data_IF_159972853197
#
_entry.id   IF_159972853197
#
_cell.length_a   1.000
_cell.length_b   1.000
_cell.length_c   1.000
_cell.angle_alpha   90.00
_cell.angle_beta   90.00
_cell.angle_gamma   90.00
#
_symmetry.space_group_name_H-M   'P 1'
#
loop_
_entity.id
_entity.type
_entity.pdbx_description
1 polymer ?
#
# COMPACT_ATOMS: atom_id res chain seq x y z
N UNK A 1 -41.46 8.03 63.61
CA UNK A 1 -41.46 7.04 63.08
C UNK A 1 -40.44 7.92 62.06
N UNK A 2 -39.04 7.54 61.99
CA UNK A 2 -38.01 8.21 61.19
C UNK A 2 -38.18 6.46 59.88
N UNK A 3 -38.87 6.81 58.70
CA UNK A 3 -39.08 5.92 57.55
C UNK A 3 -38.01 5.58 57.08
N UNK A 4 -37.22 4.55 57.21
CA UNK A 4 -35.88 3.84 56.59
C UNK A 4 -35.90 4.37 55.24
N UNK A 5 -34.98 5.14 54.66
CA UNK A 5 -35.33 5.66 53.01
C UNK A 5 -34.14 4.97 53.03
N UNK A 6 -32.97 4.37 53.49
CA UNK A 6 -31.99 3.56 52.81
C UNK A 6 -32.27 2.66 52.42
N UNK A 7 -33.12 1.42 52.57
CA UNK A 7 -34.15 0.40 51.92
C UNK A 7 -34.64 0.35 50.55
N UNK A 8 -34.77 1.65 50.22
CA UNK A 8 -35.61 2.05 49.04
C UNK A 8 -34.33 2.88 47.72
N UNK A 9 -33.07 3.31 48.16
CA UNK A 9 -32.19 4.31 48.07
C UNK A 9 -31.07 2.96 47.41
N UNK A 10 -31.01 1.54 47.96
CA UNK A 10 -30.42 0.74 47.56
C UNK A 10 -30.80 -0.20 46.37
N UNK A 11 -32.07 -0.38 46.93
CA UNK A 11 -32.96 -1.11 45.83
C UNK A 11 -33.07 -0.09 44.22
N UNK A 12 -33.33 0.74 44.04
CA UNK A 12 -33.37 2.00 43.08
C UNK A 12 -31.81 1.53 42.50
N UNK A 13 -30.70 2.30 43.39
CA UNK A 13 -29.38 1.64 42.66
C UNK A 13 -29.16 0.54 41.73
N UNK A 14 -29.86 -0.38 42.78
CA UNK A 14 -29.32 -2.05 42.03
C UNK A 14 -30.24 -2.37 40.72
N UNK A 15 -30.91 -1.64 40.77
CA UNK A 15 -32.18 -1.54 38.95
C UNK A 15 -31.82 -0.92 38.08
N UNK A 16 -30.96 0.69 38.66
CA UNK A 16 -30.25 1.42 37.76
C UNK A 16 -28.70 0.95 37.28
N UNK A 17 -28.09 0.81 38.09
CA UNK A 17 -26.51 0.21 38.01
C UNK A 17 -26.87 -0.77 36.61
N UNK A 18 -27.07 -1.62 36.50
CA UNK A 18 -27.16 -2.57 35.38
C UNK A 18 -27.35 -1.85 34.09
N UNK A 19 -28.49 -0.62 33.98
CA UNK A 19 -28.72 0.77 32.86
C UNK A 19 -27.67 1.14 32.46
N UNK A 20 -27.20 1.90 33.47
CA UNK A 20 -25.97 2.90 33.29
C UNK A 20 -24.74 1.81 32.71
N UNK A 21 -24.41 1.17 33.56
CA UNK A 21 -23.17 -0.22 33.10
C UNK A 21 -23.45 -0.75 31.94
N UNK A 22 -24.91 -1.11 31.06
CA UNK A 22 -25.05 -1.61 29.97
C UNK A 22 -24.92 -0.28 28.78
N UNK A 23 -25.26 0.96 29.11
CA UNK A 23 -24.80 1.98 27.89
C UNK A 23 -23.53 2.30 28.09
N UNK A 24 -22.44 2.31 29.00
CA UNK A 24 -21.17 2.51 28.98
C UNK A 24 -20.28 1.82 28.42
N UNK A 25 -20.83 0.26 28.72
CA UNK A 25 -20.31 -0.57 27.57
C UNK A 25 -20.73 -0.99 26.58
N UNK A 26 -21.83 -0.51 25.74
CA UNK A 26 -22.09 -0.25 24.42
C UNK A 26 -21.26 1.01 23.83
N UNK A 27 -21.26 2.33 24.37
CA UNK A 27 -20.44 3.86 24.42
C UNK A 27 -18.94 2.39 23.96
N UNK A 28 -18.36 1.92 24.92
CA UNK A 28 -17.15 1.66 25.09
C UNK A 28 -17.00 0.71 23.69
N UNK A 29 -17.74 -0.35 23.70
CA UNK A 29 -17.47 -1.17 21.91
C UNK A 29 -17.96 -0.09 20.97
N UNK A 30 -18.94 0.67 20.72
CA UNK A 30 -18.63 1.76 19.72
C UNK A 30 -17.45 2.28 19.61
N UNK A 31 -16.87 2.99 20.63
CA UNK A 31 -15.38 3.88 20.60
C UNK A 31 -14.66 2.80 20.12
N UNK A 32 -14.36 1.70 20.86
CA UNK A 32 -13.55 0.76 19.91
C UNK A 32 -13.78 0.41 18.73
N UNK A 33 -14.66 0.22 18.35
CA UNK A 33 -15.53 -0.15 16.79
C UNK A 33 -14.58 1.07 15.71
N UNK A 34 -14.56 2.29 16.24
CA UNK A 34 -14.47 3.40 15.26
C UNK A 34 -12.85 3.36 15.06
N UNK A 35 -12.08 3.24 16.45
CA UNK A 35 -11.18 3.64 16.47
C UNK A 35 -9.81 2.38 16.04
N UNK A 36 -10.69 1.33 15.67
CA UNK A 36 -10.03 0.26 14.90
C UNK A 36 -10.17 0.58 13.38
N UNK A 37 -10.94 1.12 12.69
CA UNK A 37 -11.26 1.30 11.26
C UNK A 37 -10.27 2.31 11.33
N UNK A 38 -9.80 3.22 12.27
CA UNK A 38 -9.16 4.64 12.12
C UNK A 38 -7.80 4.06 11.86
N UNK A 39 -7.30 3.45 12.82
CA UNK A 39 -6.25 3.14 13.02
C UNK A 39 -5.39 2.29 11.69
N UNK A 40 -6.58 0.99 11.21
CA UNK A 40 -6.54 0.59 10.20
C UNK A 40 -6.16 1.74 9.14
N UNK A 41 -6.49 2.78 8.80
CA UNK A 41 -6.77 3.51 7.79
C UNK A 41 -5.43 4.09 8.10
N UNK A 42 -5.01 4.70 9.20
CA UNK A 42 -3.99 5.63 9.22
C UNK A 42 -2.37 5.01 9.12
N UNK A 43 -2.42 3.45 9.22
CA UNK A 43 -1.38 2.56 9.08
C UNK A 43 -1.19 2.57 7.32
N UNK A 44 -2.96 2.05 6.71
CA UNK A 44 -2.34 1.87 5.57
C UNK A 44 -2.08 3.16 4.60
N UNK A 45 -2.76 3.95 4.91
CA UNK A 45 -1.97 5.64 4.68
C UNK A 45 -0.83 5.76 4.77
N UNK A 46 0.13 5.44 6.21
CA UNK A 46 1.43 5.63 6.35
C UNK A 46 2.42 4.53 5.50
N UNK A 47 1.59 3.31 5.05
CA UNK A 47 2.09 2.24 4.31
C UNK A 47 2.19 2.83 2.70
N UNK A 48 0.91 3.46 2.18
CA UNK A 48 1.10 3.92 0.76
C UNK A 48 1.68 5.29 0.69
N UNK A 49 1.82 6.07 1.25
CA UNK A 49 2.50 7.20 1.28
C UNK A 49 3.97 7.46 1.13
N UNK A 50 4.74 6.72 2.04
CA UNK A 50 6.22 5.89 2.39
C UNK A 50 6.58 5.63 1.23
N UNK A 51 5.64 4.57 0.78
CA UNK A 51 5.75 3.97 -0.10
C UNK A 51 5.73 4.32 -1.80
N UNK A 52 5.03 6.11 -1.81
CA UNK A 52 5.14 6.57 -3.25
C UNK A 52 5.92 8.07 -3.14
N UNK A 53 6.20 7.93 -1.59
CA UNK A 53 7.64 9.17 -1.90
C UNK A 53 8.84 8.59 -1.60
N UNK A 54 9.32 7.39 -1.04
CA UNK A 54 10.37 7.03 -1.61
C UNK A 54 10.60 6.08 -2.68
N UNK A 55 9.56 5.74 -4.16
CA UNK A 55 9.73 5.00 -4.74
C UNK A 55 10.93 5.29 -5.77
N UNK A 56 11.64 6.57 -6.03
CA UNK A 56 12.74 7.00 -6.60
C UNK A 56 13.61 6.46 -6.22
N UNK A 57 13.78 6.04 -4.72
CA UNK A 57 15.40 5.08 -4.60
C UNK A 57 14.66 4.29 -3.96
N UNK A 58 15.84 2.78 -3.88
CA UNK A 58 15.67 2.29 -3.03
C UNK A 58 15.78 2.24 -1.87
N UNK A 59 17.44 2.68 -1.80
CA UNK A 59 17.83 3.26 -0.46
C UNK A 59 17.49 4.21 0.48
N UNK A 60 16.53 4.94 0.03
CA UNK A 60 15.84 6.13 0.74
C UNK A 60 15.09 5.27 2.57
N UNK A 61 15.47 5.96 3.35
CA UNK A 61 15.14 5.72 4.86
C UNK A 61 13.41 5.74 4.35
N UNK A 62 13.05 4.61 4.57
CA UNK A 62 11.34 4.54 4.68
C UNK A 62 10.39 5.43 5.71
N UNK A 63 11.07 5.68 7.07
CA UNK A 63 10.51 6.74 7.94
C UNK A 63 10.74 8.06 7.56
N UNK A 64 11.73 8.12 7.13
CA UNK A 64 12.19 9.77 6.68
C UNK A 64 12.19 10.67 5.43
N UNK A 65 12.23 9.77 4.71
CA UNK A 65 12.40 9.73 3.15
C UNK A 65 14.36 10.27 3.47
N UNK A 66 14.65 9.97 4.26
CA UNK A 66 16.36 10.56 3.80
C UNK A 66 16.68 9.67 3.04
N UNK A 67 18.04 10.76 2.15
CA UNK A 67 18.60 10.48 1.13
C UNK A 67 19.81 10.01 1.51
N UNK A 68 20.93 8.80 1.15
CA UNK A 68 22.21 8.24 1.48
C UNK A 68 22.63 8.86 0.41
N UNK A 69 24.12 9.47 1.33
CA UNK A 69 25.10 9.90 0.00
C UNK A 69 25.62 8.99 -0.67
N UNK A 70 26.28 8.93 -2.46
CA UNK A 70 26.20 7.82 -3.13
C UNK A 70 25.41 6.61 -3.38
N UNK A 71 24.50 6.87 -2.67
CA UNK A 71 23.52 5.43 -3.17
C UNK A 71 22.41 5.65 -3.36
N UNK A 72 22.26 5.56 -5.27
CA UNK A 72 21.00 5.61 -5.55
C UNK A 72 21.09 4.27 -6.63
N UNK A 73 19.69 4.33 -6.92
CA UNK A 73 19.02 3.06 -7.97
C UNK A 73 19.76 3.60 -8.86
N UNK A 74 20.55 2.23 -9.96
CA UNK A 74 20.87 2.52 -11.36
C UNK A 74 19.93 3.18 -12.10
N UNK A 75 20.20 4.46 -13.09
CA UNK A 75 19.24 5.21 -13.97
C UNK A 75 18.32 4.51 -14.83
N UNK A 76 18.46 3.39 -14.77
CA UNK A 76 17.75 2.59 -15.93
C UNK A 76 16.74 1.51 -15.20
N UNK A 77 16.58 1.40 -14.17
CA UNK A 77 15.94 -0.28 -13.34
C UNK A 77 14.62 -0.28 -13.58
N UNK A 78 13.81 1.15 -13.88
CA UNK A 78 12.48 1.19 -14.63
C UNK A 78 12.47 0.47 -15.82
N UNK A 79 13.14 0.51 -16.94
CA UNK A 79 13.17 -0.29 -18.24
C UNK A 79 13.08 -1.89 -17.92
N UNK A 80 13.58 -2.74 -16.94
CA UNK A 80 13.25 -3.64 -16.77
C UNK A 80 12.16 -4.15 -15.70
N UNK A 81 12.04 -3.20 -14.39
CA UNK A 81 10.99 -3.47 -13.64
C UNK A 81 9.81 -2.59 -13.81
N UNK A 82 9.47 -1.41 -14.86
CA UNK A 82 8.46 -0.53 -15.28
C UNK A 82 7.95 -1.19 -16.42
N UNK A 83 6.54 -1.54 -16.38
CA UNK A 83 5.86 -2.58 -17.64
C UNK A 83 5.69 -1.76 -18.65
N UNK A 84 5.06 -0.25 -18.22
CA UNK A 84 5.14 0.56 -19.19
C UNK A 84 6.05 0.56 -20.49
N UNK A 85 7.21 0.78 -20.34
CA UNK A 85 8.56 0.67 -21.35
C UNK A 85 8.71 -0.91 -22.00
N UNK A 86 8.25 -1.83 -21.09
CA UNK A 86 8.61 -3.09 -21.67
C UNK A 86 7.15 -3.51 -22.85
N UNK A 87 6.19 -2.68 -22.57
CA UNK A 87 4.76 -2.37 -23.28
C UNK A 87 4.58 -1.81 -24.63
N UNK A 88 5.88 -0.57 -24.50
CA UNK A 88 6.27 -0.22 -25.89
C UNK A 88 6.81 -1.10 -26.72
N UNK A 89 7.97 -1.80 -26.01
CA UNK A 89 8.35 -2.86 -26.92
C UNK A 89 7.74 -4.25 -27.07
N UNK A 90 6.70 -4.36 -26.74
CA UNK A 90 5.94 -5.91 -27.03
C UNK A 90 5.91 -6.71 -26.09
N UNK A 91 7.26 -6.67 -25.05
CA UNK A 91 7.58 -7.55 -23.67
C UNK A 91 6.45 -7.41 -22.92
N UNK A 92 5.19 -6.65 -22.67
CA UNK A 92 4.28 -6.45 -21.83
C UNK A 92 2.85 -7.47 -22.06
N UNK A 93 2.58 -8.42 -21.33
CA UNK A 93 1.24 -9.49 -21.58
C UNK A 93 0.61 -8.81 -20.30
N UNK A 94 -0.54 -8.70 -20.09
CA UNK A 94 -1.10 -7.90 -18.97
C UNK A 94 -0.95 -6.59 -18.54
N UNK A 95 -2.10 -6.29 -17.56
CA UNK A 95 -1.57 -4.83 -16.61
C UNK A 95 -0.63 -4.78 -15.84
N UNK A 96 -0.43 -3.48 -16.29
CA UNK A 96 0.63 -3.00 -15.37
C UNK A 96 1.09 -2.66 -14.32
N UNK A 97 0.32 -3.61 -12.97
CA UNK A 97 0.46 -4.08 -11.81
C UNK A 97 1.91 -5.16 -11.09
N UNK A 98 2.39 -4.75 -10.46
CA UNK A 98 2.99 -5.29 -9.60
C UNK A 98 2.38 -5.58 -8.12
N UNK A 99 2.38 -6.32 -7.33
CA UNK A 99 1.80 -6.88 -5.95
C UNK A 99 2.35 -7.57 -5.00
N UNK A 100 2.08 -7.10 -3.98
CA UNK A 100 2.77 -7.99 -2.82
C UNK A 100 2.26 -8.37 -1.56
N UNK A 101 1.94 -9.47 -1.06
CA UNK A 101 1.28 -9.43 0.21
C UNK A 101 1.83 -9.25 1.26
N UNK A 102 0.70 -8.66 2.23
CA UNK A 102 1.47 -7.71 3.58
C UNK A 102 1.08 -8.70 4.79
N UNK A 103 1.72 -9.16 5.79
CA UNK A 103 1.32 -9.85 7.07
C UNK A 103 2.15 -9.20 7.75
N UNK A 104 1.71 -9.43 9.40
CA UNK A 104 2.53 -9.06 10.38
C UNK A 104 3.67 -10.23 10.89
N UNK A 105 4.97 -9.23 11.04
CA UNK A 105 5.97 -9.84 10.99
C UNK A 105 6.88 -10.27 9.97
N UNK A 106 6.29 -9.63 8.71
CA UNK A 106 7.13 -10.00 7.48
C UNK A 106 8.85 -9.27 7.38
N UNK A 107 9.25 -10.42 6.57
CA UNK A 107 11.03 -9.91 6.67
C UNK A 107 10.66 -8.60 5.61
N UNK A 108 11.80 -7.73 5.24
CA UNK A 108 12.58 -7.15 4.41
C UNK A 108 12.99 -7.88 3.37
N UNK A 109 12.55 -7.60 1.95
CA UNK A 109 13.66 -7.43 0.44
C UNK A 109 14.42 -6.77 0.52
N UNK A 110 15.96 -6.98 0.28
CA UNK A 110 16.90 -6.37 -0.24
C UNK A 110 16.57 -6.36 -1.74
N UNK A 111 16.67 -4.80 -2.81
CA UNK A 111 16.45 -4.87 -4.23
C UNK A 111 16.21 -3.67 -4.22
N UNK A 112 16.33 -3.28 -5.73
CA UNK A 112 15.73 -2.09 -6.27
C UNK A 112 14.22 -2.51 -7.33
N UNK A 113 14.25 -3.42 -7.04
CA UNK A 113 13.06 -4.19 -7.81
C UNK A 113 11.33 -3.07 -7.37
N UNK A 114 10.49 -3.48 -8.21
CA UNK A 114 9.54 -2.50 -7.69
C UNK A 114 8.64 -3.27 -6.74
N UNK A 115 8.78 -5.06 -6.61
CA UNK A 115 8.46 -5.95 -5.46
C UNK A 115 9.43 -5.72 -4.38
N UNK A 116 10.24 -5.72 -4.23
CA UNK A 116 11.92 -5.13 -3.10
C UNK A 116 11.53 -4.04 -2.39
N UNK A 117 10.93 -2.58 -3.34
CA UNK A 117 10.76 -1.69 -3.21
C UNK A 117 9.43 -1.39 -1.39
N UNK A 118 8.16 -2.38 -2.50
CA UNK A 118 6.44 -2.69 -1.93
C UNK A 118 7.07 -3.53 -0.15
N UNK A 119 8.12 -4.95 -0.99
CA UNK A 119 8.24 -5.23 0.62
C UNK A 119 8.84 -4.94 1.84
N UNK A 120 9.67 -4.13 1.31
CA UNK A 120 10.56 -2.82 2.28
C UNK A 120 9.44 -2.06 3.13
N UNK A 121 8.81 -1.42 2.34
CA UNK A 121 7.92 -0.45 2.81
C UNK A 121 6.79 -1.38 3.64
N UNK A 122 6.28 -2.64 3.42
CA UNK A 122 5.35 -3.32 4.00
C UNK A 122 6.04 -4.01 5.17
N UNK A 123 7.29 -3.88 5.52
CA UNK A 123 7.81 -4.83 6.39
C UNK A 123 8.21 -3.31 7.65
N UNK A 124 8.96 -2.35 6.79
CA UNK A 124 9.12 -1.41 8.29
C UNK A 124 7.84 -0.53 8.65
N UNK A 125 6.95 -0.72 7.69
CA UNK A 125 5.23 0.01 8.37
C UNK A 125 4.60 -1.56 9.61
N UNK A 126 5.18 -2.70 9.06
CA UNK A 126 4.17 -3.77 9.97
C UNK A 126 5.31 -3.80 11.08
N UNK A 127 6.46 -3.26 11.25
CA UNK A 127 7.26 -3.35 12.45
C UNK A 127 7.09 -2.03 13.63
N UNK A 128 6.51 -1.09 13.00
CA UNK A 128 6.48 0.07 13.76
C UNK A 128 4.99 0.58 13.77
N UNK A 129 3.81 0.23 13.20
CA UNK A 129 2.40 -0.17 13.31
C UNK A 129 1.63 -1.68 13.05
N UNK A 130 0.58 -1.47 13.94
CA UNK A 130 -0.30 -2.29 13.54
C UNK A 130 -0.70 -2.25 12.12
N UNK A 131 -0.64 -2.86 11.20
CA UNK A 131 -1.00 -3.21 10.23
C UNK A 131 -1.58 -4.43 9.72
N UNK A 132 -2.47 -5.02 9.32
CA UNK A 132 -3.45 -5.80 9.06
C UNK A 132 -2.95 -7.22 8.08
N UNK A 133 -3.39 -7.64 7.89
CA UNK A 133 -3.23 -8.80 6.29
C UNK A 133 -3.67 -7.84 5.22
N UNK A 134 -3.33 -8.02 4.39
CA UNK A 134 -3.58 -8.06 2.85
C UNK A 134 -3.18 -7.73 1.44
N UNK A 135 -2.80 -6.78 0.91
CA UNK A 135 -1.82 -6.66 -0.14
C UNK A 135 -1.66 -5.18 -0.23
N UNK A 136 -0.59 -4.97 -1.20
CA UNK A 136 0.23 -3.60 -1.44
C UNK A 136 0.61 -3.98 -2.83
N UNK A 137 -0.12 -3.02 -3.66
CA UNK A 137 0.58 -2.86 -5.19
C UNK A 137 0.85 -2.06 -5.70
N UNK A 138 1.70 -1.42 -6.72
CA UNK A 138 2.15 -0.27 -7.56
C UNK A 138 1.52 -0.35 -8.85
N UNK A 139 0.90 0.58 -9.48
CA UNK A 139 -0.07 0.39 -10.44
C UNK A 139 0.72 1.79 -11.86
N UNK A 140 0.95 1.40 -12.80
CA UNK A 140 1.51 2.24 -13.52
C UNK A 140 0.76 1.92 -15.56
N UNK A 141 0.09 3.06 -15.34
CA UNK A 141 -1.04 3.04 -16.77
C UNK A 141 -0.14 4.50 -17.19
N UNK A 142 1.04 5.03 -17.25
CA UNK A 142 1.73 6.27 -17.70
C UNK A 142 1.47 7.15 -17.43
N UNK A 143 0.12 8.08 -17.27
CA UNK A 143 -0.37 9.09 -17.27
C UNK A 143 -0.59 9.37 -15.13
N UNK A 144 -0.83 7.71 -15.30
CA UNK A 144 -1.13 7.89 -13.53
C UNK A 144 -0.04 6.95 -12.93
N UNK A 145 0.55 7.23 -12.02
CA UNK A 145 1.46 6.03 -10.88
C UNK A 145 0.76 5.99 -9.78
N UNK A 146 0.67 5.11 -9.37
CA UNK A 146 -0.02 4.51 -7.77
C UNK A 146 -0.06 3.99 -7.49
N UNK A 147 -0.21 3.41 -5.65
CA UNK A 147 0.10 2.51 -5.02
C UNK A 147 -1.07 2.28 -4.30
N UNK A 148 -1.64 1.47 -4.24
CA UNK A 148 -2.84 0.79 -3.65
C UNK A 148 -2.12 0.51 -2.45
N UNK A 149 -3.26 -0.09 -1.25
CA UNK A 149 -3.09 -0.83 -0.30
C UNK A 149 -4.48 -1.28 0.28
N UNK A 150 -4.68 -2.40 0.53
CA UNK A 150 -6.03 -3.16 1.28
C UNK A 150 -5.80 -3.58 1.67
N UNK A 151 -5.70 -3.57 2.99
CA UNK A 151 -5.66 -4.34 4.36
C UNK A 151 -6.85 -4.74 5.13
N UNK A 152 -7.19 -5.81 5.85
CA UNK A 152 -7.59 -6.00 6.54
C UNK A 152 -7.12 -6.34 8.25
N UNK A 153 -8.04 -5.83 9.26
CA UNK A 153 -7.28 -6.37 10.46
C UNK A 153 -7.55 -7.59 10.79
N UNK A 154 -6.41 -8.05 11.85
CA UNK A 154 -5.79 -9.16 12.18
C UNK A 154 -7.15 -9.54 13.61
N UNK A 155 -6.50 -8.53 14.34
CA UNK A 155 -6.80 -8.18 16.35
C UNK A 155 -8.53 -8.28 16.78
N UNK A 156 -9.28 -8.42 15.98
CA UNK A 156 -10.59 -8.16 16.19
C UNK A 156 -10.81 -9.18 17.51
N UNK A 157 -11.31 -8.43 18.74
CA UNK A 157 -12.05 -9.01 19.59
C UNK A 157 -13.46 -9.80 18.64
N UNK A 158 -13.66 -10.86 19.24
CA UNK A 158 -14.88 -11.79 18.83
C UNK A 158 -16.02 -11.27 19.07
N UNK A 159 -16.42 -10.36 20.28
CA UNK A 159 -17.37 -9.64 20.43
C UNK A 159 -18.14 -8.13 19.15
N UNK A 160 -17.23 -7.59 18.98
CA UNK A 160 -16.96 -6.52 17.83
C UNK A 160 -17.03 -7.13 16.57
N UNK A 161 -16.26 -8.42 16.00
CA UNK A 161 -16.68 -9.27 14.93
C UNK A 161 -18.04 -9.55 14.79
N UNK A 162 -18.87 -10.15 15.87
CA UNK A 162 -20.51 -10.33 15.58
C UNK A 162 -21.18 -9.46 15.74
N UNK A 163 -20.87 -8.39 16.48
CA UNK A 163 -22.09 -7.06 16.23
C UNK A 163 -21.57 -6.34 14.70
N UNK A 164 -20.49 -6.71 14.05
CA UNK A 164 -20.43 -5.90 12.83
C UNK A 164 -21.04 -7.47 11.69
N UNK A 165 -21.40 -8.52 12.02
CA UNK A 165 -21.76 -9.35 11.40
C UNK A 165 -20.80 -10.89 10.54
N UNK A 166 -19.40 -10.70 10.95
CA UNK A 166 -18.60 -11.49 10.92
C UNK A 166 -17.28 -10.51 10.11
N UNK A 167 -17.42 -9.93 10.07
CA UNK A 167 -16.25 -9.50 9.15
C UNK A 167 -15.26 -8.51 10.04
N UNK A 168 -13.74 -8.70 9.26
CA UNK A 168 -12.55 -8.30 9.71
C UNK A 168 -12.23 -6.49 9.63
N UNK A 169 -12.13 -6.08 10.03
CA UNK A 169 -12.21 -4.03 9.39
C UNK A 169 -11.40 -3.97 8.20
N UNK A 170 -11.55 -3.58 7.42
CA UNK A 170 -10.85 -3.18 6.01
C UNK A 170 -10.77 -1.68 6.15
N UNK A 171 -9.48 -1.54 4.90
CA UNK A 171 -9.29 -0.59 4.65
C UNK A 171 -8.77 -0.65 3.11
N UNK A 172 -8.88 0.38 2.10
CA UNK A 172 -8.35 0.85 0.55
C UNK A 172 -7.70 1.89 0.93
N UNK A 173 -6.79 1.63 0.53
CA UNK A 173 -5.79 3.31 0.50
C UNK A 173 -4.91 3.78 -0.89
N UNK A 174 -4.93 4.71 -1.31
CA UNK A 174 -4.04 4.81 -2.25
C UNK A 174 -3.23 5.92 -2.73
N UNK A 175 -2.38 6.26 -2.75
CA UNK A 175 -1.50 7.48 -3.13
C UNK A 175 -0.72 7.51 -4.30
N UNK A 176 -0.87 8.87 -4.92
CA UNK A 176 -0.01 8.78 -6.38
C UNK A 176 1.29 9.12 -6.12
N UNK A 177 2.38 8.26 -6.98
CA UNK A 177 4.02 8.15 -7.41
C UNK A 177 3.81 9.74 -7.90
N UNK A 178 4.71 10.72 -7.67
CA UNK A 178 4.85 12.06 -8.18
C UNK A 178 6.28 12.13 -8.49
N UNK A 179 6.77 11.91 -9.71
CA UNK A 179 8.87 12.19 -10.01
C UNK A 179 8.57 13.19 -11.40
N UNK A 180 8.45 14.24 -11.36
CA UNK A 180 8.25 14.83 -12.70
C UNK A 180 9.31 14.80 -13.52
N UNK A 181 11.09 14.78 -13.29
CA UNK A 181 11.77 13.99 -13.78
C UNK A 181 11.63 12.77 -14.55
N UNK A 182 11.42 12.16 -13.69
CA UNK A 182 11.15 10.97 -14.56
C UNK A 182 9.92 10.81 -15.40
N UNK A 183 9.08 11.56 -15.29
CA UNK A 183 8.14 11.64 -16.16
C UNK A 183 8.35 11.84 -17.23
N UNK A 184 9.03 13.18 -17.63
CA UNK A 184 9.55 13.71 -18.55
C UNK A 184 10.97 13.07 -19.38
N UNK A 185 11.62 12.24 -18.67
CA UNK A 185 12.38 11.34 -19.15
C UNK A 185 12.07 10.21 -20.29
N UNK A 186 10.41 9.42 -19.12
CA UNK A 186 10.08 8.56 -19.84
C UNK A 186 9.07 8.89 -21.06
N UNK A 187 8.60 10.23 -21.21
CA UNK A 187 8.06 10.46 -22.55
C UNK A 187 8.56 10.88 -23.43
N UNK A 188 10.19 11.40 -22.97
CA UNK A 188 11.10 11.78 -24.30
C UNK A 188 11.61 10.48 -25.18
N UNK A 189 11.66 9.48 -24.05
CA UNK A 189 12.32 8.31 -24.40
C UNK A 189 10.97 7.65 -25.64
N UNK A 190 9.97 7.39 -25.07
CA UNK A 190 8.91 6.99 -25.59
C UNK A 190 8.70 7.88 -26.73
N UNK A 191 8.70 9.33 -27.08
CA UNK A 191 8.53 10.18 -28.05
C UNK A 191 9.65 9.50 -29.59
N UNK A 192 10.97 9.67 -28.77
CA UNK A 192 12.13 9.32 -29.14
C UNK A 192 11.89 7.99 -30.08
N UNK A 193 11.74 6.51 -29.59
CA UNK A 193 11.61 5.44 -29.67
C UNK A 193 10.19 5.58 -30.45
N UNK A 194 9.12 5.59 -30.92
CA UNK A 194 7.77 6.20 -31.56
C UNK A 194 8.25 6.70 -32.55
N UNK A 195 8.78 7.73 -32.91
CA UNK A 195 9.55 8.46 -33.87
C UNK A 195 10.96 7.18 -34.92
N UNK A 196 11.11 6.71 -33.90
CA UNK A 196 12.30 5.89 -34.68
C UNK A 196 11.97 4.36 -35.14
N UNK A 197 10.66 3.72 -34.86
CA UNK A 197 9.89 3.00 -35.08
C UNK A 197 9.25 3.13 -36.28
N UNK A 198 8.97 4.15 -36.18
CA UNK A 198 7.92 4.54 -37.23
C UNK A 198 8.66 4.84 -38.64
N UNK A 199 10.19 5.28 -38.32
CA UNK A 199 11.03 5.22 -39.65
C UNK A 199 11.91 4.49 -39.97
N UNK A 200 11.88 3.04 -39.23
CA UNK A 200 12.95 1.68 -39.49
C UNK A 200 12.13 1.27 -40.88
N UNK A 201 13.62 0.75 -41.29
CA UNK A 201 13.18 0.69 -43.13
C UNK A 201 12.76 -1.02 -43.25
N UNK A 202 12.29 -1.32 -42.12
CA UNK A 202 11.95 -2.81 -42.04
C UNK A 202 10.30 -2.92 -41.69
N UNK A 203 9.97 -1.74 -41.03
CA UNK A 203 8.90 -1.58 -40.29
C UNK A 203 8.72 -1.48 -38.39
N UNK A 204 8.06 -1.13 -38.25
CA UNK A 204 7.88 -0.85 -36.19
C UNK A 204 8.03 -2.49 -36.11
N UNK A 205 6.89 -3.38 -36.23
CA UNK A 205 7.14 -4.92 -36.15
C UNK A 205 8.28 -5.15 -35.57
N UNK A 206 9.20 -5.33 -36.84
CA UNK A 206 10.52 -5.78 -37.01
C UNK A 206 11.23 -5.19 -35.61
N UNK A 207 11.30 -3.94 -35.85
CA UNK A 207 12.82 -3.23 -34.91
C UNK A 207 11.83 -3.74 -33.25
N UNK A 208 10.54 -4.33 -32.89
CA UNK A 208 10.38 -4.42 -31.37
C UNK A 208 10.39 -5.57 -31.34
N UNK A 209 10.45 -6.56 -32.48
CA UNK A 209 11.06 -7.78 -31.98
C UNK A 209 12.75 -8.22 -31.78
N UNK A 210 13.56 -7.02 -32.47
CA UNK A 210 14.51 -7.47 -32.33
C UNK A 210 14.91 -6.60 -30.87
N UNK A 211 14.00 -5.52 -30.57
CA UNK A 211 14.52 -4.89 -29.45
C UNK A 211 13.84 -5.46 -28.33
N UNK A 212 13.03 -6.72 -28.67
CA UNK A 212 12.47 -7.00 -26.99
C UNK A 212 13.50 -8.16 -27.30
N UNK A 213 14.14 -8.51 -27.74
CA UNK A 213 15.42 -10.07 -27.80
C UNK A 213 16.18 -9.77 -27.55
N UNK A 214 16.99 -8.36 -27.26
CA UNK A 214 18.03 -7.31 -26.94
C UNK A 214 17.17 -7.59 -25.35
N UNK A 215 16.21 -7.05 -24.83
CA UNK A 215 16.18 -7.19 -23.55
C UNK A 215 15.90 -8.04 -23.17
N UNK A 216 15.53 -9.39 -23.36
CA UNK A 216 15.18 -10.30 -22.53
C UNK A 216 16.70 -11.31 -22.69
N UNK A 217 17.61 -10.82 -23.46
CA UNK A 217 19.04 -11.48 -23.44
C UNK A 217 19.96 -10.84 -22.22
N UNK A 218 19.24 -9.48 -21.49
CA UNK A 218 19.72 -8.70 -20.42
C UNK A 218 19.03 -8.97 -19.28
N UNK A 219 18.09 -9.80 -18.71
CA UNK A 219 17.73 -10.00 -17.60
C UNK A 219 18.25 -11.52 -17.17
N UNK A 220 19.47 -11.92 -17.44
CA UNK A 220 20.49 -12.67 -16.67
C UNK A 220 21.67 -11.69 -16.27
#
# INVERSE_FOLDING_TARGET
>A
MRQDTTGSFTLEASMLLPWVLMMTFLLLFFALYIAQGTLLYYSSSIMTERAAFNWSNSFKKVSTGAYPQGQYDGLYWRLTDDRLVQGLFGLATGGGETSVEVYPDMQGSEGSSAASKLVRVASATAGSHRVGSGEISYRNIGIKREIRAGLASVWLAEPLVRLRGGGAAEAEVSALVVEPAEFLRTFDLIRYYAAKMSRYSEGAEKYRAEAADVLSKRKM
#
